data_IF_161831342204
#
_entry.id   IF_161831342204
#
_cell.length_a   1.000
_cell.length_b   1.000
_cell.length_c   1.000
_cell.angle_alpha   90.00
_cell.angle_beta   90.00
_cell.angle_gamma   90.00
#
_symmetry.space_group_name_H-M   'P 1'
#
loop_
_entity.id
_entity.type
_entity.pdbx_description
1 polymer ?
#
# COMPACT_ATOMS: atom_id res chain seq x y z
N UNK A 1 -4.65 -16.64 22.10
CA UNK A 1 -5.43 -15.09 21.18
C UNK A 1 -4.63 -15.06 20.18
N UNK A 2 -4.74 -14.84 18.55
CA UNK A 2 -3.98 -14.70 17.55
C UNK A 2 -2.90 -13.37 18.31
N UNK A 3 -1.79 -13.31 17.99
CA UNK A 3 -0.92 -12.48 18.05
C UNK A 3 -1.27 -11.44 16.96
N UNK A 4 -2.16 -10.72 16.75
CA UNK A 4 -2.24 -9.37 16.04
C UNK A 4 -0.91 -8.52 15.21
N UNK A 5 -0.43 -8.84 14.05
CA UNK A 5 0.68 -8.48 13.61
C UNK A 5 -0.02 -6.74 13.02
N UNK A 6 0.69 -5.89 14.30
CA UNK A 6 0.53 -4.17 14.07
C UNK A 6 0.82 -3.72 13.02
N UNK A 7 2.18 -4.46 12.10
CA UNK A 7 2.67 -3.69 11.44
C UNK A 7 2.02 -4.63 9.83
N UNK A 8 1.29 -5.62 9.53
CA UNK A 8 0.42 -5.94 8.81
C UNK A 8 -0.86 -5.80 8.53
N UNK A 9 -1.21 -5.05 9.95
CA UNK A 9 -2.83 -4.43 10.60
C UNK A 9 -2.27 -2.78 9.76
N UNK A 10 -1.43 -2.27 10.46
CA UNK A 10 -1.58 -1.12 9.57
C UNK A 10 -1.13 -1.27 8.61
N UNK A 11 -0.33 -1.27 7.69
CA UNK A 11 -0.38 -1.81 6.34
C UNK A 11 -1.89 -1.72 5.38
N UNK A 12 -2.73 -2.76 5.64
CA UNK A 12 -3.67 -2.85 5.33
C UNK A 12 -4.56 -1.71 5.34
N UNK A 13 -4.69 -1.09 6.75
CA UNK A 13 -5.49 0.07 6.82
C UNK A 13 -4.76 1.28 6.01
N UNK A 14 -3.60 1.30 6.04
CA UNK A 14 -2.89 2.18 4.70
C UNK A 14 -3.61 2.05 3.67
N UNK A 15 -3.14 0.88 3.18
CA UNK A 15 -3.70 0.83 1.86
C UNK A 15 -5.24 0.85 1.46
N UNK A 16 -6.21 0.37 2.41
CA UNK A 16 -7.45 0.81 2.69
C UNK A 16 -7.94 2.35 2.32
N UNK A 17 -7.37 2.89 3.11
CA UNK A 17 -7.55 4.18 2.68
C UNK A 17 -6.62 5.14 1.63
N UNK A 18 -5.81 4.80 1.26
CA UNK A 18 -5.17 4.82 0.09
C UNK A 18 -6.50 4.76 -0.81
N UNK A 19 -7.09 3.85 -0.97
CA UNK A 19 -7.59 3.19 -2.52
C UNK A 19 -9.40 3.69 -2.31
N UNK A 20 -9.52 4.25 -0.65
CA UNK A 20 -10.96 5.35 -0.63
C UNK A 20 -10.61 6.08 -1.22
N UNK A 21 -9.32 6.86 -1.05
CA UNK A 21 -9.22 8.03 -1.09
C UNK A 21 -8.96 8.42 -3.04
N UNK A 22 -8.28 7.27 -3.64
CA UNK A 22 -8.29 7.50 -4.88
C UNK A 22 -9.84 7.29 -5.90
N UNK A 23 -10.34 6.35 -5.10
CA UNK A 23 -11.59 5.92 -5.56
C UNK A 23 -12.34 7.00 -5.08
N UNK A 24 -13.12 7.88 -4.36
CA UNK A 24 -13.63 9.21 -3.63
C UNK A 24 -13.30 10.80 -4.81
N UNK A 25 -12.12 10.51 -4.92
CA UNK A 25 -11.25 11.51 -5.58
C UNK A 25 -10.91 12.08 -6.99
N UNK A 26 -11.22 10.52 -7.73
CA UNK A 26 -10.41 10.21 -9.09
C UNK A 26 -9.24 10.53 -8.90
N UNK A 27 -8.68 10.29 -8.37
CA UNK A 27 -6.82 10.55 -8.14
C UNK A 27 -6.26 9.64 -9.19
N UNK A 28 -5.52 10.02 -10.32
CA UNK A 28 -4.25 9.44 -10.58
C UNK A 28 -3.47 9.25 -9.32
N UNK A 29 -2.79 8.09 -9.90
CA UNK A 29 -1.39 7.56 -8.96
C UNK A 29 -0.27 7.41 -9.86
N UNK A 30 -0.13 7.49 -10.96
CA UNK A 30 1.22 7.85 -11.95
C UNK A 30 1.37 8.97 -11.73
N UNK A 31 1.94 9.39 -10.82
CA UNK A 31 2.77 10.83 -10.09
C UNK A 31 4.03 10.80 -9.99
N UNK A 32 4.73 11.64 -10.51
CA UNK A 32 6.18 11.83 -10.19
C UNK A 32 6.39 11.34 -8.69
N UNK A 33 5.86 11.65 -7.72
CA UNK A 33 5.94 11.13 -6.12
C UNK A 33 5.91 10.10 -6.20
N UNK A 34 5.09 9.27 -6.54
CA UNK A 34 4.87 7.97 -6.56
C UNK A 34 6.01 7.03 -6.95
N UNK A 35 6.30 7.93 -8.53
CA UNK A 35 7.40 7.01 -8.95
C UNK A 35 8.62 7.06 -8.15
N UNK A 36 8.78 8.34 -7.61
CA UNK A 36 10.23 8.30 -6.63
C UNK A 36 10.17 7.35 -5.53
N UNK A 37 9.23 7.34 -5.00
CA UNK A 37 8.60 6.13 -4.04
C UNK A 37 8.78 4.65 -4.33
N UNK A 38 8.85 4.66 -5.02
CA UNK A 38 8.90 2.85 -6.19
C UNK A 38 9.81 2.91 -6.42
N UNK A 39 10.99 4.03 -6.80
CA UNK A 39 11.88 3.45 -6.96
C UNK A 39 13.07 3.70 -5.93
N UNK A 40 12.55 4.76 -4.86
CA UNK A 40 13.36 4.44 -3.01
C UNK A 40 13.39 3.18 -2.72
N UNK A 41 11.85 2.74 -2.68
CA UNK A 41 11.70 1.00 -2.15
C UNK A 41 12.50 0.21 -3.24
N UNK A 42 12.89 0.20 -4.58
CA UNK A 42 13.41 -0.83 -5.13
C UNK A 42 14.82 -0.65 -4.93
N UNK A 43 15.40 0.59 -4.68
CA UNK A 43 16.87 0.46 -4.06
C UNK A 43 17.13 -0.27 -2.85
N UNK A 44 16.39 -0.12 -2.11
CA UNK A 44 16.33 -1.14 -0.75
C UNK A 44 16.45 -2.30 -0.59
N UNK A 45 15.51 -2.52 -1.98
CA UNK A 45 15.33 -4.13 -1.80
C UNK A 45 15.55 -5.31 -2.69
N UNK A 46 16.56 -4.23 -3.81
CA UNK A 46 17.25 -4.77 -4.81
C UNK A 46 17.70 -5.99 -4.86
N UNK A 47 18.29 -7.11 -3.85
CA UNK A 47 18.61 -8.36 -3.78
C UNK A 47 17.97 -9.32 -3.78
N UNK A 48 16.42 -9.44 -3.44
CA UNK A 48 15.71 -10.78 -3.53
C UNK A 48 14.74 -10.66 -5.14
N UNK A 49 15.04 -11.94 -5.87
CA UNK A 49 14.25 -12.26 -7.31
C UNK A 49 12.32 -11.80 -6.72
N UNK A 50 12.11 -12.34 -5.81
CA UNK A 50 10.74 -12.24 -5.76
C UNK A 50 10.00 -10.68 -5.01
N UNK A 51 10.71 -10.12 -4.36
CA UNK A 51 10.47 -8.87 -4.30
C UNK A 51 10.97 -8.30 -5.19
N UNK A 52 11.79 -8.15 -6.16
CA UNK A 52 11.59 -7.50 -7.35
C UNK A 52 10.57 -7.50 -8.71
N UNK A 53 10.14 -9.05 -8.71
CA UNK A 53 8.90 -9.39 -9.15
C UNK A 53 7.49 -7.97 -8.73
N UNK A 54 7.18 -8.38 -7.45
CA UNK A 54 6.54 -7.61 -6.84
C UNK A 54 6.34 -6.14 -6.68
N UNK A 55 7.42 -5.61 -7.07
CA UNK A 55 7.78 -4.19 -7.49
C UNK A 55 7.72 -4.22 -9.05
N UNK A 56 7.67 -4.73 -9.69
CA UNK A 56 7.83 -4.85 -11.48
C UNK A 56 6.22 -4.53 -11.18
N UNK A 57 5.91 -5.72 -10.23
CA UNK A 57 4.10 -5.31 -10.80
C UNK A 57 3.36 -4.44 -10.02
N UNK A 58 3.78 -3.60 -8.86
CA UNK A 58 3.64 -2.34 -8.62
C UNK A 58 4.06 -1.30 -10.18
N UNK A 59 5.19 -1.73 -10.39
CA UNK A 59 5.11 -0.39 -11.56
C UNK A 59 4.19 -0.56 -12.80
N UNK A 60 3.63 -1.44 -12.97
CA UNK A 60 2.13 -1.86 -13.95
C UNK A 60 1.31 -1.35 -13.24
N UNK A 61 1.06 -1.57 -11.93
CA UNK A 61 -0.40 -0.97 -11.33
C UNK A 61 -0.38 0.34 -11.58
N UNK A 62 1.16 1.22 -11.01
CA UNK A 62 1.40 2.16 -10.92
C UNK A 62 1.05 3.09 -12.72
N UNK A 63 1.54 2.57 -13.45
CA UNK A 63 1.91 3.19 -15.17
C UNK A 63 0.74 3.11 -15.63
N UNK A 64 -0.37 2.06 -15.16
CA UNK A 64 -0.94 1.85 -15.82
C UNK A 64 -2.48 2.30 -15.43
N UNK A 65 -2.53 3.31 -13.96
CA UNK A 65 -2.98 3.54 -12.96
C UNK A 65 -4.23 2.67 -13.06
N UNK A 66 -3.85 1.31 -12.74
CA UNK A 66 -5.16 0.41 -12.67
C UNK A 66 -5.66 -0.13 -11.15
N UNK A 67 -6.56 0.71 -10.76
CA UNK A 67 -7.35 0.72 -9.87
C UNK A 67 -7.84 -0.44 -9.10
N UNK A 68 -8.47 -1.06 -10.47
CA UNK A 68 -8.81 -2.60 -10.34
C UNK A 68 -7.52 -3.35 -9.64
N UNK A 69 -6.59 -3.35 -9.98
CA UNK A 69 -5.46 -4.34 -9.38
C UNK A 69 -5.32 -4.06 -8.07
N UNK A 70 -4.99 -2.46 -8.09
CA UNK A 70 -5.05 -2.11 -6.66
C UNK A 70 -5.95 -2.52 -5.34
N UNK A 71 -7.28 -2.50 -6.10
CA UNK A 71 -8.81 -2.73 -4.65
C UNK A 71 -8.45 -4.26 -4.71
N UNK A 72 -8.41 -5.20 -5.61
CA UNK A 72 -7.58 -6.72 -5.72
C UNK A 72 -6.83 -6.65 -4.69
N UNK A 73 -5.36 -6.23 -5.04
CA UNK A 73 -4.37 -6.32 -3.76
C UNK A 73 -4.78 -5.51 -2.00
N UNK A 74 -5.92 -4.53 -1.89
CA UNK A 74 -6.14 -4.51 -0.80
C UNK A 74 -7.15 -5.16 -0.43
N UNK A 75 -8.42 -6.13 -0.83
CA UNK A 75 -9.04 -6.95 -0.48
C UNK A 75 -8.58 -8.42 -0.29
N UNK A 76 -7.43 -8.60 -0.93
CA UNK A 76 -6.64 -10.25 -1.04
C UNK A 76 -6.25 -10.59 0.61
N UNK A 77 -6.56 -11.58 1.32
CA UNK A 77 -5.80 -12.05 2.72
C UNK A 77 -4.50 -13.13 2.21
N UNK A 78 -4.06 -12.72 1.23
CA UNK A 78 -2.92 -14.23 0.85
C UNK A 78 -1.57 -13.04 0.87
N UNK A 79 -0.35 -14.13 1.43
CA UNK A 79 0.62 -13.68 1.35
C UNK A 79 1.21 -12.40 0.62
N UNK A 80 1.11 -13.46 -0.87
CA UNK A 80 1.71 -12.09 -1.68
C UNK A 80 1.24 -11.24 -1.83
N UNK A 81 -0.59 -10.61 -1.55
CA UNK A 81 -0.83 -9.36 -1.38
C UNK A 81 -0.56 -8.73 -0.34
N UNK A 82 -0.07 -9.35 1.01
CA UNK A 82 0.40 -8.83 2.51
C UNK A 82 1.73 -8.26 2.11
N UNK A 83 2.38 -8.85 1.39
CA UNK A 83 4.33 -8.98 0.99
C UNK A 83 4.10 -7.74 -0.04
N UNK A 84 3.17 -7.36 -0.82
CA UNK A 84 2.79 -6.13 -2.12
C UNK A 84 2.48 -4.89 -1.00
N UNK A 85 1.87 -5.31 -0.24
CA UNK A 85 1.04 -3.81 0.54
C UNK A 85 2.37 -3.39 1.10
N UNK A 86 3.18 -4.49 1.88
CA UNK A 86 4.38 -3.84 2.94
C UNK A 86 5.09 -3.04 1.59
N UNK A 87 5.16 -3.17 0.39
CA UNK A 87 6.12 -2.55 -0.57
C UNK A 87 5.55 -1.37 -1.49
N UNK A 88 4.25 -0.85 -1.00
CA UNK A 88 3.53 0.24 -1.78
C UNK A 88 4.01 1.14 -1.71
N UNK A 89 3.87 2.00 -2.72
CA UNK A 89 4.87 3.16 -3.34
C UNK A 89 4.14 4.33 -3.08
N UNK A 90 2.42 3.68 -2.53
CA UNK A 90 1.55 4.83 -2.79
C UNK A 90 1.12 5.47 -1.43
N UNK A 91 2.44 5.21 -0.26
CA UNK A 91 1.99 5.54 1.00
C UNK A 91 2.05 7.43 1.10
N UNK A 92 2.66 7.87 -0.07
CA UNK A 92 2.80 9.46 -0.37
C UNK A 92 1.60 10.20 -1.37
N UNK A 93 0.63 9.52 -0.96
CA UNK A 93 -1.05 9.72 -1.09
C UNK A 93 -1.95 10.53 0.16
N UNK A 94 -1.09 9.93 1.05
CA UNK A 94 -1.92 10.38 2.48
C UNK A 94 -1.05 11.76 2.51
N UNK A 95 -1.79 12.61 3.09
CA UNK A 95 -0.88 13.78 4.18
C UNK A 95 -0.89 13.15 5.29
N UNK A 96 -0.38 14.10 6.51
CA UNK A 96 -0.51 13.64 7.84
C UNK A 96 -1.22 13.27 8.34
N UNK A 97 -2.52 14.26 8.73
CA UNK A 97 -3.60 13.86 9.22
C UNK A 97 -4.66 12.75 8.42
N UNK A 98 -4.26 12.51 7.11
CA UNK A 98 -5.05 11.12 7.10
C UNK A 98 -4.29 9.85 7.02
N UNK A 99 -2.96 9.87 7.38
CA UNK A 99 -1.72 8.90 8.01
C UNK A 99 -1.81 9.20 9.60
N UNK A 100 -2.55 10.22 10.02
CA UNK A 100 -3.21 10.44 11.78
C UNK A 100 -4.37 9.36 12.16
N UNK A 101 -5.37 9.54 10.89
CA UNK A 101 -6.42 8.95 11.01
C UNK A 101 -5.96 7.33 10.72
N UNK A 102 -5.43 6.52 10.15
CA UNK A 102 -4.87 5.40 10.61
C UNK A 102 -4.48 4.53 11.47
N UNK A 103 -3.89 5.49 12.30
CA UNK A 103 -3.27 4.88 13.10
C UNK A 103 -4.56 4.72 14.30
N UNK A 104 -5.46 6.12 14.19
CA UNK A 104 -6.65 5.85 15.53
C UNK A 104 -7.77 4.37 14.65
N UNK A 105 -7.67 4.43 13.62
CA UNK A 105 -8.41 3.10 12.79
C UNK A 105 -7.53 1.87 13.31
N UNK A 106 -5.97 1.68 13.33
CA UNK A 106 -5.23 0.91 14.06
C UNK A 106 -5.55 0.54 15.92
N UNK A 107 -5.62 1.31 16.33
CA UNK A 107 -5.76 1.63 17.88
C UNK A 107 -7.04 1.18 18.03
N UNK A 108 -8.41 1.78 17.87
CA UNK A 108 -9.52 1.15 17.53
C UNK A 108 -9.25 -0.63 17.24
N UNK A 109 -9.17 -1.47 16.57
CA UNK A 109 -9.17 -2.68 15.55
C UNK A 109 -7.85 -3.65 16.42
N UNK A 110 -7.11 -3.11 16.77
CA UNK A 110 -6.34 -3.74 18.42
C UNK A 110 -7.19 -3.59 19.66
N UNK A 111 -8.52 -3.10 19.78
CA UNK A 111 -8.78 -3.13 21.27
C UNK A 111 -10.25 -3.96 20.91
N UNK A 112 -10.44 -4.26 19.83
CA UNK A 112 -11.59 -5.03 19.48
C UNK A 112 -11.53 -6.25 19.61
#
# INVERSE_FOLDING_TARGET
MPVVDMKATRQMLMQKAILHKIEREHLSFDTDAVRQSLDGIRRNVSRDALMTSYLDRWERIVRDNDVDGLRRLVHSEDEISKDMRSLSPLYVLLNEAERLDVIDDLRTAIQA
#
